data_IF_734528929656
#
_entry.id   IF_734528929656
#
_cell.length_a   1.000
_cell.length_b   1.000
_cell.length_c   1.000
_cell.angle_alpha   90.00
_cell.angle_beta   90.00
_cell.angle_gamma   90.00
#
_symmetry.space_group_name_H-M   'P 1'
#
loop_
_entity.id
_entity.type
_entity.pdbx_description
1 polymer ?
#
# COMPACT_ATOMS: atom_id res chain seq x y z
N UNK A 1 5.38 12.68 -27.59
CA UNK A 1 6.12 12.56 -26.72
C UNK A 1 7.67 12.46 -27.24
N UNK A 2 8.47 12.43 -26.95
CA UNK A 2 10.03 12.61 -27.44
C UNK A 2 10.21 11.15 -27.17
N UNK A 3 11.11 9.61 -28.33
CA UNK A 3 11.66 8.66 -27.89
C UNK A 3 12.65 8.41 -26.51
N UNK A 4 13.19 9.51 -26.58
CA UNK A 4 13.92 9.41 -25.00
C UNK A 4 13.32 9.69 -23.70
N UNK A 5 11.91 10.45 -23.76
CA UNK A 5 11.78 10.50 -22.52
C UNK A 5 10.23 9.31 -22.34
N UNK A 6 10.68 8.08 -23.32
CA UNK A 6 9.39 7.08 -23.22
C UNK A 6 10.31 6.00 -22.59
N UNK A 7 11.79 6.37 -23.06
CA UNK A 7 12.33 5.17 -22.95
C UNK A 7 13.23 5.23 -21.35
N UNK A 8 13.58 6.76 -20.59
CA UNK A 8 13.77 6.95 -19.57
C UNK A 8 12.55 6.84 -18.74
N UNK A 9 11.32 6.78 -19.50
CA UNK A 9 10.26 6.35 -18.22
C UNK A 9 10.39 4.36 -18.22
N UNK A 10 10.49 3.84 -19.25
CA UNK A 10 10.95 2.33 -19.50
C UNK A 10 11.53 1.87 -18.58
N UNK A 11 12.62 2.63 -18.78
CA UNK A 11 14.12 2.35 -17.83
C UNK A 11 13.97 2.43 -15.88
N UNK A 12 13.64 3.64 -15.82
CA UNK A 12 12.76 4.00 -14.56
C UNK A 12 12.01 2.50 -13.94
N UNK A 13 10.76 2.40 -14.65
CA UNK A 13 9.92 0.87 -14.55
C UNK A 13 10.43 0.10 -14.22
N UNK A 14 11.82 -0.69 -15.03
CA UNK A 14 11.97 -1.42 -14.59
C UNK A 14 13.11 -1.85 -13.37
N UNK A 15 13.92 -0.19 -13.14
CA UNK A 15 14.26 -0.21 -11.87
C UNK A 15 13.78 -0.15 -10.91
N UNK A 16 12.30 0.07 -10.91
CA UNK A 16 11.36 -0.08 -9.17
C UNK A 16 10.91 -1.17 -9.61
N UNK A 17 10.39 -1.86 -10.56
CA UNK A 17 9.93 -2.95 -10.27
C UNK A 17 10.61 -4.14 -10.10
N UNK A 18 11.97 -3.85 -10.05
CA UNK A 18 12.99 -5.04 -9.94
C UNK A 18 13.75 -5.00 -8.32
N UNK A 19 13.75 -3.21 -7.90
CA UNK A 19 14.34 -2.91 -6.67
C UNK A 19 12.77 -3.57 -5.62
N UNK A 20 11.80 -3.36 -5.78
CA UNK A 20 10.51 -4.12 -5.31
C UNK A 20 10.34 -4.97 -5.12
N UNK A 21 10.56 -6.09 -6.54
CA UNK A 21 10.94 -7.76 -5.99
C UNK A 21 12.19 -8.20 -5.01
N UNK A 22 13.08 -7.75 -5.83
CA UNK A 22 14.68 -8.13 -4.81
C UNK A 22 14.25 -7.42 -3.34
N UNK A 23 13.50 -6.31 -2.67
CA UNK A 23 13.45 -5.97 -1.28
C UNK A 23 12.32 -6.88 -0.65
N UNK A 24 11.10 -7.25 -1.15
CA UNK A 24 10.27 -7.95 -1.43
C UNK A 24 10.78 -9.30 -0.84
N UNK A 25 11.81 -9.91 -1.74
CA UNK A 25 11.94 -11.18 -1.46
C UNK A 25 13.36 -11.47 -0.57
N UNK A 26 14.13 -10.91 -0.38
CA UNK A 26 15.16 -10.55 0.60
C UNK A 26 15.63 -9.32 1.61
N UNK A 27 14.23 -8.53 1.85
CA UNK A 27 14.31 -7.28 2.43
C UNK A 27 15.37 -6.27 1.96
N UNK A 28 14.81 -5.05 2.80
CA UNK A 28 15.27 -3.43 2.52
C UNK A 28 17.03 -3.63 2.47
N UNK A 29 17.38 -4.11 3.68
CA UNK A 29 18.62 -4.24 4.39
C UNK A 29 20.02 -5.13 3.62
N UNK A 30 19.36 -6.37 2.94
CA UNK A 30 19.92 -7.31 2.20
C UNK A 30 19.92 -7.45 1.39
N UNK A 31 19.48 -6.44 0.71
CA UNK A 31 19.67 -5.85 -1.05
C UNK A 31 20.70 -4.63 -1.34
N UNK A 32 21.31 -4.87 -2.13
CA UNK A 32 21.98 -4.13 -2.53
C UNK A 32 22.04 -3.09 -3.91
N UNK A 33 22.04 -2.03 -4.21
CA UNK A 33 21.90 -0.99 -5.57
C UNK A 33 23.43 -2.05 -6.65
N UNK A 34 23.77 -3.06 -6.78
CA UNK A 34 24.46 -3.72 -7.17
C UNK A 34 23.57 -5.17 -7.96
N UNK A 35 23.05 -5.41 -7.06
CA UNK A 35 22.14 -6.23 -7.18
C UNK A 35 21.33 -6.29 -7.71
N UNK A 36 20.76 -4.73 -7.77
CA UNK A 36 19.31 -4.22 -8.54
C UNK A 36 19.87 -4.15 -9.76
N UNK A 37 20.69 -3.14 -9.71
CA UNK A 37 21.18 -3.02 -11.25
C UNK A 37 21.36 -4.28 -11.81
N UNK A 38 22.22 -5.59 -11.60
CA UNK A 38 22.34 -6.59 -12.20
C UNK A 38 21.37 -7.64 -12.94
N UNK A 39 20.22 -7.47 -11.85
CA UNK A 39 18.88 -8.19 -12.28
C UNK A 39 17.86 -7.00 -13.01
N UNK A 40 18.34 -5.76 -13.36
CA UNK A 40 17.66 -5.03 -13.81
C UNK A 40 18.30 -4.97 -15.29
N UNK A 41 19.26 -5.51 -14.96
CA UNK A 41 19.75 -5.75 -17.15
C UNK A 41 21.40 -4.10 -17.39
N UNK A 42 20.92 -3.41 -16.49
CA UNK A 42 22.22 -2.29 -16.48
C UNK A 42 22.97 -1.84 -15.67
N UNK A 43 24.25 -1.01 -16.74
CA UNK A 43 25.41 -0.73 -15.45
C UNK A 43 24.66 -0.05 -14.12
N UNK A 44 25.93 -0.10 -13.23
CA UNK A 44 25.76 0.18 -11.57
C UNK A 44 25.75 1.64 -11.72
N UNK A 45 26.77 2.09 -12.87
CA UNK A 45 27.15 4.08 -13.03
C UNK A 45 25.46 4.48 -13.34
N UNK A 46 24.84 3.52 -14.47
CA UNK A 46 23.25 3.85 -14.81
C UNK A 46 22.63 4.22 -13.79
N UNK A 47 22.60 3.17 -13.25
CA UNK A 47 21.55 3.15 -11.85
C UNK A 47 22.12 4.42 -10.77
N UNK A 48 22.85 4.80 -10.88
CA UNK A 48 23.25 6.14 -9.89
C UNK A 48 22.72 7.17 -10.52
N UNK A 49 22.68 7.04 -11.65
CA UNK A 49 22.17 8.26 -12.49
C UNK A 49 20.38 8.36 -12.33
N UNK A 50 19.95 7.34 -12.03
CA UNK A 50 18.39 7.98 -11.94
C UNK A 50 18.17 7.75 -10.43
N UNK A 51 18.78 7.37 -9.42
CA UNK A 51 18.66 6.58 -7.76
C UNK A 51 20.53 6.80 -6.90
N UNK A 52 20.24 7.93 -6.35
CA UNK A 52 21.69 8.13 -5.91
C UNK A 52 22.20 7.60 -4.56
N UNK A 53 20.97 6.88 -4.12
CA UNK A 53 21.18 5.66 -3.02
C UNK A 53 20.09 4.68 -2.88
N UNK A 54 19.82 3.67 -2.09
CA UNK A 54 19.02 2.54 -2.32
C UNK A 54 17.35 3.24 -1.17
N UNK A 55 17.77 4.15 -0.47
CA UNK A 55 17.05 4.82 0.50
C UNK A 55 16.20 5.84 -0.52
N UNK A 56 17.01 6.26 -1.35
CA UNK A 56 15.80 7.12 -2.54
C UNK A 56 15.20 6.36 -3.32
N UNK A 57 15.65 5.47 -3.95
CA UNK A 57 15.02 4.27 -4.84
C UNK A 57 13.40 3.79 -3.98
N UNK A 58 13.64 3.61 -2.98
CA UNK A 58 12.60 3.21 -1.60
C UNK A 58 12.17 4.14 -1.46
N UNK A 59 12.33 5.15 -1.07
CA UNK A 59 11.12 6.89 -1.56
C UNK A 59 10.19 5.89 -2.34
N UNK A 60 10.93 6.44 -3.51
CA UNK A 60 10.00 6.42 -4.96
C UNK A 60 9.01 4.96 -5.24
N UNK A 61 9.45 4.18 -4.86
CA UNK A 61 8.24 3.02 -4.48
C UNK A 61 7.34 3.20 -3.57
N UNK A 62 7.77 3.96 -2.47
CA UNK A 62 6.54 4.10 -1.20
C UNK A 62 5.92 5.16 -1.65
N UNK A 63 5.81 6.24 -2.67
CA UNK A 63 5.61 7.35 -3.17
C UNK A 63 4.39 6.62 -4.22
N UNK A 64 5.16 5.99 -5.10
CA UNK A 64 4.04 5.21 -5.85
C UNK A 64 2.59 4.27 -5.20
N UNK A 65 3.52 3.76 -4.58
CA UNK A 65 2.13 2.42 -3.66
C UNK A 65 1.36 3.57 -2.68
N UNK A 66 1.45 4.53 -2.09
CA UNK A 66 0.32 5.55 -1.73
C UNK A 66 -0.28 5.91 -3.05
N UNK A 67 -0.50 5.91 -4.27
CA UNK A 67 -1.30 6.21 -4.99
C UNK A 67 -2.43 5.06 -5.26
N UNK A 68 -2.22 4.05 -4.79
CA UNK A 68 -3.13 2.43 -4.45
C UNK A 68 -3.79 2.58 -3.39
N UNK A 69 -3.72 3.36 -2.05
CA UNK A 69 -3.92 3.35 -0.95
C UNK A 69 -5.41 4.56 -1.41
N UNK A 70 -4.85 6.01 -2.07
CA UNK A 70 -5.33 6.93 -2.44
C UNK A 70 -6.86 6.43 -3.47
N UNK A 71 -6.35 5.83 -4.14
CA UNK A 71 -7.57 5.07 -5.41
C UNK A 71 -8.45 4.32 -4.35
N UNK A 72 -8.33 3.58 -3.30
CA UNK A 72 -9.32 3.02 -2.69
C UNK A 72 -10.21 4.23 -1.94
N UNK A 73 -10.09 5.36 -2.02
CA UNK A 73 -11.00 6.33 -1.32
C UNK A 73 -11.43 7.09 -2.62
N UNK A 74 -11.47 6.68 -3.36
CA UNK A 74 -12.17 7.49 -4.82
C UNK A 74 -13.25 6.98 -4.56
N UNK A 75 -14.46 8.11 -4.84
CA UNK A 75 -16.28 7.68 -5.02
C UNK A 75 -16.66 7.67 -6.33
N UNK A 76 -17.10 6.44 -6.36
CA UNK A 76 -18.23 6.53 -7.55
C UNK A 76 -19.23 7.38 -7.17
N UNK A 77 -19.89 8.05 -8.23
CA UNK A 77 -21.10 8.66 -8.06
C UNK A 77 -22.16 7.93 -7.66
N UNK A 78 -23.45 7.85 -6.87
CA UNK A 78 -24.31 7.21 -6.30
C UNK A 78 -24.42 6.29 -5.58
N UNK A 79 -23.14 6.22 -5.18
CA UNK A 79 -23.35 5.14 -3.84
C UNK A 79 -24.00 5.45 -2.40
N UNK A 80 -24.21 4.87 -1.83
CA UNK A 80 -24.95 5.37 -0.34
C UNK A 80 -23.87 5.15 0.34
N UNK A 81 -23.70 5.50 1.95
CA UNK A 81 -22.48 5.91 2.61
C UNK A 81 -22.34 4.61 3.01
N UNK A 82 -22.62 3.34 3.29
CA UNK A 82 -22.01 1.95 3.32
C UNK A 82 -21.72 1.24 2.50
N UNK A 83 -22.68 1.43 1.06
CA UNK A 83 -21.66 1.05 -0.24
C UNK A 83 -20.54 1.84 -0.62
N UNK A 84 -20.12 2.90 -0.22
CA UNK A 84 -18.89 3.63 0.09
C UNK A 84 -17.85 2.81 0.32
N UNK A 85 -17.91 3.00 1.75
CA UNK A 85 -17.34 1.74 2.92
C UNK A 85 -16.95 0.48 2.25
N UNK A 86 -18.03 -0.11 1.76
CA UNK A 86 -17.72 -1.65 1.08
C UNK A 86 -16.87 -1.22 -0.27
N UNK A 87 -17.08 -0.42 -1.04
CA UNK A 87 -16.63 -0.33 -2.15
C UNK A 87 -14.89 -0.30 -1.84
N UNK A 88 -14.64 1.11 -0.58
CA UNK A 88 -12.84 0.83 0.19
C UNK A 88 -12.40 -0.41 0.06
N UNK A 89 -13.32 -0.94 1.02
CA UNK A 89 -12.66 -2.23 1.44
C UNK A 89 -12.44 -3.14 0.03
N UNK A 90 -12.88 -3.56 -0.43
CA UNK A 90 -12.97 -4.18 -2.12
C UNK A 90 -12.06 -3.89 -2.82
N UNK A 91 -11.92 -2.35 -3.04
CA UNK A 91 -11.31 -1.75 -3.77
C UNK A 91 -9.40 -2.21 -3.13
N UNK A 92 -9.42 -1.68 -1.63
CA UNK A 92 -8.10 -1.59 -0.83
C UNK A 92 -7.64 -3.47 -1.12
N UNK A 93 -8.68 -4.55 -1.11
CA UNK A 93 -7.99 -5.85 -1.20
C UNK A 93 -7.83 -6.06 -2.74
N UNK A 94 -8.38 -5.78 -3.14
CA UNK A 94 -8.49 -5.77 -4.84
C UNK A 94 -6.91 -5.36 -5.60
N UNK A 95 -6.76 -4.00 -5.07
CA UNK A 95 -5.10 -3.45 -5.56
C UNK A 95 -3.95 -3.95 -4.61
N UNK A 96 -4.30 -4.83 -3.36
CA UNK A 96 -3.49 -5.55 -2.64
C UNK A 96 -3.19 -6.69 -3.36
N UNK A 97 -3.99 -7.46 -4.15
CA UNK A 97 -3.80 -8.34 -4.95
C UNK A 97 -3.13 -8.44 -6.07
N UNK A 98 -3.21 -7.42 -6.63
CA UNK A 98 -2.41 -6.65 -8.04
C UNK A 98 -1.02 -6.08 -7.25
N UNK A 99 -1.00 -5.88 -6.26
CA UNK A 99 0.59 -5.14 -6.16
C UNK A 99 1.11 -6.02 -4.81
N UNK A 100 0.88 -7.02 -4.51
CA UNK A 100 1.71 -7.96 -3.37
C UNK A 100 3.28 -7.88 -3.05
N UNK A 101 3.95 -7.52 -4.02
CA UNK A 101 5.26 -6.78 -3.79
C UNK A 101 5.18 -5.98 -2.87
N UNK A 102 4.67 -5.03 -3.22
CA UNK A 102 4.69 -3.43 -2.69
C UNK A 102 4.19 -3.51 -1.07
N UNK A 103 2.97 -4.30 -0.87
CA UNK A 103 2.59 -4.39 0.36
C UNK A 103 3.52 -5.59 1.38
N UNK A 104 4.06 -6.79 0.89
CA UNK A 104 4.73 -7.13 1.44
C UNK A 104 5.90 -6.55 2.09
N UNK A 105 6.50 -5.36 1.02
CA UNK A 105 7.90 -4.57 1.76
C UNK A 105 7.55 -3.57 2.77
N UNK A 106 5.96 -3.38 2.41
CA UNK A 106 5.46 -2.23 2.97
C UNK A 106 5.25 -2.33 4.49
N UNK A 107 4.64 -4.03 4.36
CA UNK A 107 4.37 -4.24 6.02
C UNK A 107 5.91 -4.82 6.95
N UNK A 108 6.63 -5.24 5.66
CA UNK A 108 8.46 -5.58 6.36
C UNK A 108 8.60 -4.63 7.22
N UNK A 109 8.71 -3.25 6.18
CA UNK A 109 9.08 -2.30 7.20
C UNK A 109 8.71 -1.64 8.25
N UNK A 110 7.29 -1.81 8.53
CA UNK A 110 6.76 -1.48 9.31
C UNK A 110 7.43 -2.22 10.76
N UNK A 111 8.28 -3.11 10.65
CA UNK A 111 9.01 -4.15 11.67
C UNK A 111 10.27 -3.39 11.50
N UNK A 112 10.75 -2.52 10.81
CA UNK A 112 12.21 -2.27 10.95
C UNK A 112 12.37 -0.86 11.32
N UNK A 113 12.55 -1.00 12.34
CA UNK A 113 12.88 0.37 13.17
C UNK A 113 13.50 1.46 12.60
N UNK A 114 15.21 1.46 11.90
CA UNK A 114 15.75 2.12 11.56
C UNK A 114 15.27 2.93 10.07
N UNK A 115 14.81 2.05 9.25
CA UNK A 115 14.78 2.21 7.93
C UNK A 115 13.50 3.38 8.13
N UNK A 116 12.74 3.25 8.66
CA UNK A 116 11.60 4.25 8.38
C UNK A 116 11.31 5.44 9.66
N UNK A 117 12.64 5.15 10.62
CA UNK A 117 12.84 6.73 11.39
C UNK A 117 13.24 7.64 10.21
N UNK A 118 13.61 7.73 9.47
CA UNK A 118 14.00 8.70 8.19
C UNK A 118 13.12 8.52 7.65
N UNK A 119 11.29 7.90 7.91
CA UNK A 119 10.33 8.13 6.83
C UNK A 119 9.38 8.35 7.97
N UNK A 120 9.26 8.40 9.05
CA UNK A 120 8.00 8.24 10.10
C UNK A 120 7.23 9.37 10.09
N UNK A 121 7.45 10.43 10.04
CA UNK A 121 6.65 11.48 9.85
C UNK A 121 5.78 11.58 8.27
N UNK A 122 6.08 10.99 7.24
CA UNK A 122 5.72 10.54 5.88
C UNK A 122 4.63 9.69 6.29
N UNK A 123 4.84 8.36 6.97
CA UNK A 123 3.97 7.32 7.28
C UNK A 123 2.99 7.53 8.69
N UNK A 124 3.16 8.79 9.26
CA UNK A 124 2.36 9.02 10.22
C UNK A 124 1.25 9.75 9.68
N UNK A 125 1.42 11.13 8.89
CA UNK A 125 0.85 11.54 8.11
C UNK A 125 -0.20 10.84 7.44
N UNK A 126 0.27 10.31 6.62
CA UNK A 126 -0.48 9.10 5.90
C UNK A 126 -2.20 8.17 6.94
N UNK A 127 -1.34 7.60 7.74
CA UNK A 127 -1.86 6.80 8.51
C UNK A 127 -3.11 8.21 9.01
N UNK A 128 -2.69 9.42 9.85
CA UNK A 128 -3.74 10.03 10.23
C UNK A 128 -4.76 10.51 9.10
N UNK A 129 -4.45 10.64 7.88
CA UNK A 129 -4.93 11.26 6.21
C UNK A 129 -6.38 9.85 6.38
N UNK A 130 -5.16 8.63 6.11
CA UNK A 130 -6.17 7.09 6.24
C UNK A 130 -7.61 7.37 7.24
N UNK A 131 -7.26 8.05 8.66
CA UNK A 131 -8.29 7.77 9.80
C UNK A 131 -9.30 8.90 9.83
N UNK A 132 -8.67 9.64 9.14
CA UNK A 132 -9.40 10.96 8.90
C UNK A 132 -10.46 11.10 8.06
N UNK A 133 -10.25 9.99 6.82
CA UNK A 133 -11.20 9.77 5.70
C UNK A 133 -11.87 8.50 5.87
N UNK A 134 -11.55 7.52 6.58
CA UNK A 134 -12.47 6.59 7.34
C UNK A 134 -13.32 7.35 8.23
N UNK A 135 -13.22 7.54 9.44
CA UNK A 135 -13.92 8.75 10.26
C UNK A 135 -14.95 9.54 9.80
N UNK A 136 -15.16 10.18 8.66
CA UNK A 136 -15.83 11.00 7.91
C UNK A 136 -16.58 10.04 7.18
N UNK A 137 -16.24 8.82 6.44
CA UNK A 137 -17.33 7.87 5.78
C UNK A 137 -18.09 7.55 6.76
N UNK A 138 -17.32 6.71 7.81
CA UNK A 138 -18.06 6.11 8.88
C UNK A 138 -19.29 7.07 9.86
N UNK A 139 -18.95 8.45 9.91
CA UNK A 139 -20.13 9.29 10.06
C UNK A 139 -21.47 9.32 9.35
N UNK A 140 -20.67 9.14 8.08
CA UNK A 140 -22.06 9.72 7.03
C UNK A 140 -22.64 8.15 6.82
N UNK A 141 -22.43 6.98 7.30
CA UNK A 141 -22.40 5.68 7.23
C UNK A 141 -23.20 5.75 8.63
N UNK A 142 -23.54 6.44 9.35
CA UNK A 142 -24.59 6.51 10.83
C UNK A 142 -23.70 5.92 11.78
N UNK A 143 -22.51 6.04 12.08
CA UNK A 143 -21.22 5.41 13.02
C UNK A 143 -21.61 6.02 14.44
N UNK A 144 -22.09 5.27 15.70
CA UNK A 144 -21.76 6.38 17.04
C UNK A 144 -20.13 6.75 17.50
N UNK A 145 -19.11 6.04 17.04
CA UNK A 145 -18.20 6.31 17.33
C UNK A 145 -17.50 6.49 16.35
N UNK A 146 -17.32 7.56 15.43
CA UNK A 146 -16.65 7.12 13.39
C UNK A 146 -15.36 6.82 14.04
N UNK A 147 -14.64 7.64 14.76
CA UNK A 147 -13.09 7.90 15.18
C UNK A 147 -12.80 6.07 15.67
N UNK A 148 -13.24 5.85 16.73
CA UNK A 148 -12.76 4.35 17.55
C UNK A 148 -13.50 3.26 16.33
N UNK A 149 -14.13 3.21 15.19
CA UNK A 149 -14.90 2.65 14.70
C UNK A 149 -13.71 2.95 12.83
N UNK A 150 -13.03 3.88 12.70
CA UNK A 150 -12.40 3.82 11.74
C UNK A 150 -10.62 3.20 12.40
N UNK A 151 -10.47 3.54 13.54
CA UNK A 151 -9.35 2.99 13.67
C UNK A 151 -9.62 1.34 14.01
N UNK A 152 -10.71 0.94 14.71
CA UNK A 152 -10.88 -0.82 14.27
C UNK A 152 -10.97 -1.00 12.76
N UNK A 153 -11.53 -0.63 11.45
CA UNK A 153 -11.64 -0.68 10.32
C UNK A 153 -10.29 -0.74 10.03
N UNK A 154 -9.34 0.64 10.37
CA UNK A 154 -8.03 0.14 9.85
C UNK A 154 -7.03 -0.73 10.21
N UNK A 155 -7.29 -1.12 11.41
CA UNK A 155 -6.66 -2.31 11.83
C UNK A 155 -6.87 -3.85 11.34
N UNK A 156 -8.13 -4.11 11.11
CA UNK A 156 -8.93 -4.77 10.66
C UNK A 156 -8.33 -4.89 8.97
N UNK A 157 -8.14 -3.93 8.29
CA UNK A 157 -8.16 -4.32 7.04
C UNK A 157 -6.35 -4.67 6.85
N UNK A 158 -5.50 -3.97 7.90
CA UNK A 158 -3.65 -4.28 7.90
C UNK A 158 -4.26 -5.60 8.47
N UNK A 159 -4.68 -6.29 9.32
CA UNK A 159 -4.29 -7.39 9.83
C UNK A 159 -4.52 -8.42 9.03
N UNK A 160 -5.92 -8.33 8.15
CA UNK A 160 -6.35 -9.44 7.43
C UNK A 160 -5.13 -9.49 6.16
N UNK A 161 -4.58 -8.05 5.63
CA UNK A 161 -3.65 -7.91 4.53
C UNK A 161 -2.45 -8.90 4.87
N UNK A 162 -1.93 -8.27 6.37
CA UNK A 162 -1.01 -9.04 6.68
C UNK A 162 -0.98 -10.39 6.69
N UNK A 163 -2.25 -10.75 7.03
CA UNK A 163 -2.34 -12.40 7.09
C UNK A 163 -2.19 -13.20 5.57
N UNK A 164 -3.11 -12.42 4.79
CA UNK A 164 -3.27 -12.99 3.28
C UNK A 164 -2.06 -12.88 2.43
N UNK A 165 -0.93 -12.01 3.11
CA UNK A 165 -0.23 -12.15 2.24
C UNK A 165 1.33 -12.99 2.70
N UNK A 166 0.90 -13.44 3.88
CA UNK A 166 2.28 -14.19 4.53
C UNK A 166 1.51 -15.86 5.14
N UNK A 167 0.29 -15.83 4.76
CA UNK A 167 -0.23 -17.58 5.19
C UNK A 167 -0.77 -18.02 3.47
N UNK A 168 -0.08 -19.50 3.71
CA UNK A 168 -0.93 -20.05 2.16
C UNK A 168 -2.64 -20.09 2.45
N UNK A 169 -3.05 -20.00 1.70
CA UNK A 169 -4.47 -20.39 1.63
C UNK A 169 -5.08 -19.32 2.04
N UNK A 170 -4.80 -18.56 2.75
CA UNK A 170 -5.80 -17.14 3.26
C UNK A 170 -7.25 -17.18 2.70
N UNK A 171 -8.28 -17.36 2.89
CA UNK A 171 -9.62 -17.39 2.84
C UNK A 171 -9.96 -16.06 2.44
N UNK A 172 -9.47 -15.25 1.65
CA UNK A 172 -9.55 -13.50 1.88
C UNK A 172 -11.19 -13.22 1.75
N UNK A 173 -11.59 -13.94 0.37
CA UNK A 173 -12.62 -13.36 -0.02
C UNK A 173 -14.18 -13.68 1.25
N UNK A 174 -14.16 -14.83 1.84
CA UNK A 174 -15.05 -15.18 2.97
C UNK A 174 -15.12 -14.14 4.37
N UNK A 175 -13.10 -14.01 4.47
CA UNK A 175 -13.14 -12.72 5.66
C UNK A 175 -13.74 -11.62 5.15
N UNK A 176 -13.94 -10.80 3.88
CA UNK A 176 -14.24 -9.38 3.42
C UNK A 176 -15.68 -9.71 3.56
N UNK A 177 -16.09 -11.08 3.04
CA UNK A 177 -17.70 -11.28 3.07
C UNK A 177 -17.85 -11.02 4.65
N UNK A 178 -17.70 -11.57 5.56
CA UNK A 178 -18.14 -12.24 6.76
C UNK A 178 -17.57 -10.30 7.59
N UNK A 179 -16.63 -9.58 7.53
CA UNK A 179 -16.42 -8.42 8.11
C UNK A 179 -17.34 -7.46 7.38
N UNK A 180 -17.87 -7.34 6.22
CA UNK A 180 -18.90 -6.06 5.80
C UNK A 180 -20.31 -6.75 6.20
N UNK A 181 -20.46 -7.77 6.37
CA UNK A 181 -21.92 -8.23 7.20
C UNK A 181 -21.57 -7.69 8.77
N UNK A 182 -20.42 -7.91 9.18
CA UNK A 182 -20.64 -7.49 10.83
C UNK A 182 -20.57 -5.65 10.64
N UNK A 183 -20.13 -5.09 9.96
CA UNK A 183 -19.68 -3.66 10.10
C UNK A 183 -21.05 -3.09 9.06
N UNK A 184 -22.38 -3.68 8.20
CA UNK A 184 -23.48 -3.12 8.43
C UNK A 184 -24.29 -3.65 9.48
N UNK A 185 -24.51 -4.62 10.49
CA UNK A 185 -24.88 -4.93 11.24
C UNK A 185 -24.53 -3.96 12.37
N UNK A 186 -22.99 -3.54 12.73
CA UNK A 186 -23.15 -2.59 13.53
C UNK A 186 -23.52 -0.92 13.04
N UNK A 187 -23.95 -0.59 11.92
CA UNK A 187 -24.01 0.45 11.72
C UNK A 187 -25.61 0.75 11.22
N UNK A 188 -25.78 -0.44 11.63
CA UNK A 188 -27.57 -0.31 11.92
C UNK A 188 -28.16 0.11 13.26
N UNK A 189 -27.42 -0.33 13.89
CA UNK A 189 -27.34 -0.08 15.44
C UNK A 189 -27.38 0.80 16.18
#
# INVERSE_FOLDING_TARGET
MSKRVSQRESSTQNIINTALELFAEHGFDRTSIRQIAAKAGISLGLLYNYYPSKEDLLKEILVRGRQDILQSFEKPEGLSPFQYLEHHIRTTFRLLEQNKNFWRLYHSLKMQSEVLKALEREVQAENQLVLQLLSQNLASAGSANPFADAVLMFATIDGVAQHYLHLPEYPLQEVIENYLVQLKNHLAT
#
